data_IF_533695676989
#
_entry.id   IF_533695676989
#
_cell.length_a   1.000
_cell.length_b   1.000
_cell.length_c   1.000
_cell.angle_alpha   90.00
_cell.angle_beta   90.00
_cell.angle_gamma   90.00
#
_symmetry.space_group_name_H-M   'P 1'
#
loop_
_entity.id
_entity.type
_entity.pdbx_description
1 polymer ?
#
# COMPACT_ATOMS: atom_id res chain seq x y z
N UNK A 1 21.76 -10.18 6.12
CA UNK A 1 21.06 -11.08 5.26
C UNK A 1 21.69 -12.34 5.54
N UNK A 2 20.93 -13.58 6.04
CA UNK A 2 20.53 -15.07 5.97
C UNK A 2 20.23 -15.49 4.92
N UNK A 3 21.11 -17.28 4.20
CA UNK A 3 20.83 -17.62 2.47
C UNK A 3 19.08 -17.59 2.76
N UNK A 4 18.71 -17.90 3.73
CA UNK A 4 16.60 -17.77 3.69
C UNK A 4 16.34 -16.34 3.00
N UNK A 5 17.17 -15.14 3.59
CA UNK A 5 16.78 -14.48 2.88
C UNK A 5 16.78 -13.93 1.75
N UNK A 6 17.63 -14.19 1.49
CA UNK A 6 18.32 -14.17 0.24
C UNK A 6 17.94 -15.17 -1.71
N UNK A 7 17.52 -16.77 -0.83
CA UNK A 7 16.39 -17.06 -1.81
C UNK A 7 15.17 -16.61 -1.98
N UNK A 8 14.57 -15.85 -1.06
CA UNK A 8 13.03 -15.33 -1.07
C UNK A 8 13.29 -13.75 -2.29
N UNK A 9 14.26 -13.16 -2.16
CA UNK A 9 14.29 -12.14 -2.83
C UNK A 9 14.69 -12.38 -4.63
N UNK A 10 15.49 -13.84 -4.42
CA UNK A 10 15.86 -14.44 -5.66
C UNK A 10 14.40 -14.72 -6.18
N UNK A 11 13.82 -15.20 -5.93
CA UNK A 11 12.25 -15.77 -6.31
C UNK A 11 11.18 -14.63 -6.10
N UNK A 12 11.78 -13.60 -5.87
CA UNK A 12 10.42 -12.74 -6.26
C UNK A 12 10.25 -12.68 -7.63
N UNK A 13 8.67 -12.44 -7.55
CA UNK A 13 8.16 -12.31 -8.95
C UNK A 13 8.36 -11.01 -9.78
N UNK A 14 9.66 -10.48 -9.94
CA UNK A 14 10.34 -8.91 -10.72
C UNK A 14 10.04 -8.95 -11.91
N UNK A 15 9.20 -9.86 -12.48
CA UNK A 15 8.85 -9.58 -13.93
C UNK A 15 7.89 -7.86 -14.17
N UNK A 16 8.44 -7.07 -15.21
CA UNK A 16 7.62 -6.11 -15.30
C UNK A 16 6.34 -6.22 -15.57
N UNK A 17 5.51 -7.50 -15.76
CA UNK A 17 4.30 -7.67 -15.60
C UNK A 17 3.69 -7.79 -13.97
N UNK A 18 4.06 -7.99 -13.15
CA UNK A 18 3.30 -7.56 -11.76
C UNK A 18 3.77 -6.45 -11.01
N UNK A 19 4.89 -5.90 -11.56
CA UNK A 19 5.41 -4.40 -11.35
C UNK A 19 4.21 -3.28 -12.02
N UNK A 20 4.09 -3.71 -13.20
CA UNK A 20 2.70 -2.98 -13.69
C UNK A 20 1.31 -3.04 -13.13
N UNK A 21 1.04 -4.53 -12.78
CA UNK A 21 -0.31 -4.60 -12.01
C UNK A 21 -0.01 -4.30 -11.06
N UNK A 22 0.63 -4.33 -10.06
CA UNK A 22 1.03 -3.30 -8.44
C UNK A 22 0.69 -2.01 -8.76
N UNK A 23 1.76 -1.55 -9.89
CA UNK A 23 1.63 -0.40 -9.70
C UNK A 23 0.01 0.57 -10.21
N UNK A 24 -0.33 -0.18 -11.57
CA UNK A 24 -1.66 0.17 -11.56
C UNK A 24 -3.25 0.13 -10.61
N UNK A 25 -3.07 -1.43 -10.03
CA UNK A 25 -3.90 -1.30 -8.84
C UNK A 25 -3.58 -0.28 -7.46
N UNK A 26 -2.49 0.11 -7.32
CA UNK A 26 -2.28 0.88 -6.43
C UNK A 26 -2.66 2.64 -7.18
N UNK A 27 -2.31 2.71 -8.21
CA UNK A 27 -3.11 3.99 -9.05
C UNK A 27 -5.01 4.18 -8.72
N UNK A 28 -5.50 2.52 -9.15
CA UNK A 28 -6.82 2.33 -8.98
C UNK A 28 -7.25 2.87 -7.95
N UNK A 29 -6.73 2.16 -6.45
CA UNK A 29 -6.61 2.66 -5.10
C UNK A 29 -6.82 4.05 -4.84
N UNK A 30 -5.88 4.91 -5.15
CA UNK A 30 -5.49 6.19 -4.77
C UNK A 30 -6.56 6.99 -5.55
N UNK A 31 -7.04 7.06 -6.90
CA UNK A 31 -7.70 7.57 -7.48
C UNK A 31 -9.43 7.39 -6.68
N UNK A 32 -9.19 6.35 -6.21
CA UNK A 32 -11.21 5.34 -5.70
C UNK A 32 -10.99 6.66 -4.60
N UNK A 33 -9.82 6.53 -3.39
CA UNK A 33 -9.96 7.47 -2.78
C UNK A 33 -10.25 8.71 -2.56
N UNK A 34 -9.83 9.40 -3.49
CA UNK A 34 -9.36 10.89 -4.28
C UNK A 34 -10.94 10.66 -4.43
N UNK A 35 -11.30 10.15 -5.68
CA UNK A 35 -12.53 10.60 -6.08
C UNK A 35 -13.70 10.19 -4.62
N UNK A 36 -13.74 9.41 -3.70
CA UNK A 36 -14.57 9.74 -2.56
C UNK A 36 -14.40 10.35 -1.85
N UNK A 37 -13.32 11.66 -1.66
CA UNK A 37 -13.36 12.43 -0.75
C UNK A 37 -13.79 13.65 -1.29
N UNK A 38 -13.53 13.80 -2.91
CA UNK A 38 -14.26 15.28 -3.47
C UNK A 38 -15.96 14.53 -3.93
N UNK A 39 -16.70 13.52 -3.72
CA UNK A 39 -17.88 13.06 -4.01
C UNK A 39 -18.85 13.84 -2.93
N UNK A 40 -20.57 13.72 -3.36
CA UNK A 40 -20.95 14.04 -2.27
C UNK A 40 -21.36 13.56 -1.33
N UNK A 41 -20.80 11.95 -1.11
CA UNK A 41 -21.45 11.39 0.11
C UNK A 41 -20.06 11.93 1.10
N UNK A 42 -18.44 11.75 0.03
CA UNK A 42 -17.23 12.46 0.87
C UNK A 42 -17.52 13.29 1.53
N UNK A 43 -18.23 14.33 1.24
CA UNK A 43 -18.72 15.73 1.63
C UNK A 43 -19.09 15.75 3.11
N UNK A 44 -20.13 14.84 3.08
CA UNK A 44 -21.37 14.93 4.46
C UNK A 44 -20.32 14.58 5.39
N UNK A 45 -21.08 14.93 6.79
CA UNK A 45 -20.09 14.46 8.03
C UNK A 45 -20.11 13.03 7.98
N UNK A 46 -21.13 12.08 7.47
CA UNK A 46 -20.91 10.55 7.61
C UNK A 46 -19.79 10.20 7.04
N UNK A 47 -19.54 10.77 5.56
CA UNK A 47 -18.18 10.51 4.49
C UNK A 47 -17.03 10.68 5.19
N UNK A 48 -16.97 11.92 6.03
CA UNK A 48 -15.69 12.79 6.59
C UNK A 48 -15.26 11.54 7.84
N UNK A 49 -16.34 11.31 8.34
CA UNK A 49 -15.97 10.32 9.40
C UNK A 49 -15.87 8.98 9.20
N UNK A 50 -15.77 8.68 7.90
CA UNK A 50 -15.31 7.41 7.21
C UNK A 50 -13.92 7.76 6.28
N UNK A 51 -13.75 8.46 5.89
CA UNK A 51 -12.34 8.86 5.58
C UNK A 51 -11.62 9.06 7.07
N UNK A 52 -11.77 9.75 7.68
CA UNK A 52 -11.02 10.03 8.53
C UNK A 52 -10.21 8.64 9.40
N UNK A 53 -11.23 8.07 9.65
CA UNK A 53 -11.26 6.38 10.34
C UNK A 53 -10.31 5.42 9.56
N UNK A 54 -10.31 5.42 7.78
CA UNK A 54 -10.01 5.04 7.23
C UNK A 54 -8.37 5.62 7.11
N UNK A 55 -8.33 6.75 6.39
CA UNK A 55 -7.23 7.69 7.11
C UNK A 55 -6.16 6.70 8.07
N UNK A 56 -6.68 7.19 9.75
CA UNK A 56 -6.22 6.48 10.67
C UNK A 56 -6.07 5.19 10.48
N UNK A 57 -6.84 4.40 10.25
CA UNK A 57 -6.10 2.70 10.15
C UNK A 57 -5.03 2.65 8.95
N UNK A 58 -4.74 3.73 7.76
CA UNK A 58 -4.01 3.05 7.17
C UNK A 58 -2.57 4.14 7.53
N UNK A 59 -2.42 5.13 8.08
CA UNK A 59 -1.92 5.72 8.83
C UNK A 59 -0.84 4.52 9.96
N UNK A 60 -1.60 3.77 10.62
CA UNK A 60 -0.86 2.51 11.43
C UNK A 60 -0.23 2.11 10.79
N UNK A 61 -0.91 1.54 9.80
CA UNK A 61 -0.40 0.64 8.94
C UNK A 61 1.16 0.92 7.99
N UNK A 62 1.40 2.20 7.84
CA UNK A 62 2.22 2.96 7.26
C UNK A 62 3.02 2.44 8.59
N UNK A 63 2.69 3.50 9.19
CA UNK A 63 4.34 2.88 10.36
C UNK A 63 4.64 1.58 11.05
N UNK A 64 3.60 0.54 10.79
CA UNK A 64 3.92 -0.58 10.68
C UNK A 64 4.88 -1.21 9.55
N UNK A 65 4.51 -0.97 8.19
CA UNK A 65 5.06 -0.80 6.77
C UNK A 65 6.56 -0.35 6.88
N UNK A 66 6.43 1.40 7.50
CA UNK A 66 7.58 1.69 7.34
C UNK A 66 9.32 1.10 8.36
N UNK A 67 8.84 0.72 9.45
CA UNK A 67 9.45 0.26 10.57
C UNK A 67 9.81 -1.30 10.09
N UNK A 68 8.96 -2.07 9.17
CA UNK A 68 9.73 -3.20 8.38
C UNK A 68 10.21 -2.85 7.28
N UNK A 69 10.22 -2.11 7.02
CA UNK A 69 10.79 -1.84 5.53
C UNK A 69 12.17 -1.25 6.32
N UNK A 70 12.64 -0.12 7.17
CA UNK A 70 13.49 0.12 8.13
C UNK A 70 14.36 -0.82 8.41
N UNK A 71 14.17 -1.91 8.79
CA UNK A 71 15.26 -2.69 9.36
C UNK A 71 15.56 -3.86 8.11
N UNK A 72 14.91 -3.74 6.86
CA UNK A 72 15.25 -4.72 6.07
C UNK A 72 15.74 -4.17 4.29
N UNK A 73 15.61 -2.86 4.65
CA UNK A 73 15.83 -2.51 3.61
C UNK A 73 17.30 -2.07 2.88
N UNK A 74 18.27 -1.64 3.62
CA UNK A 74 19.83 -1.60 3.53
C UNK A 74 20.36 -2.93 2.50
N UNK A 75 19.90 -4.12 3.15
CA UNK A 75 20.78 -5.35 2.70
C UNK A 75 20.15 -5.63 1.41
N UNK A 76 18.81 -5.08 1.31
CA UNK A 76 17.54 -5.64 0.03
C UNK A 76 18.09 -4.88 -1.26
N UNK A 77 18.45 -3.09 -0.72
CA UNK A 77 18.73 -2.10 -1.82
C UNK A 77 20.46 -2.82 -2.37
N UNK A 78 21.56 -3.27 -1.19
CA UNK A 78 22.50 -3.64 -1.94
C UNK A 78 23.17 -4.97 -2.62
N UNK A 79 21.68 -5.56 -2.64
CA UNK A 79 21.65 -6.61 -2.75
C UNK A 79 21.10 -6.60 -4.39
N UNK A 80 19.68 -6.12 -4.84
CA UNK A 80 19.20 -6.13 -6.32
C UNK A 80 18.14 -5.25 -5.73
N UNK A 81 18.21 -4.03 -6.76
CA UNK A 81 17.84 -2.85 -6.86
C UNK A 81 16.60 -3.24 -7.55
N UNK A 82 16.30 -4.01 -8.36
CA UNK A 82 15.06 -3.92 -9.30
C UNK A 82 13.75 -4.63 -8.04
N UNK A 83 14.26 -5.75 -7.36
CA UNK A 83 13.99 -6.18 -5.84
C UNK A 83 13.13 -5.18 -5.31
N UNK A 84 14.52 -4.44 -5.16
CA UNK A 84 14.08 -3.15 -4.21
C UNK A 84 13.16 -2.48 -4.44
N UNK A 85 12.69 -1.77 -5.93
CA UNK A 85 11.38 -0.87 -6.23
C UNK A 85 10.42 -1.96 -6.50
N UNK A 86 10.37 -3.27 -6.65
CA UNK A 86 9.28 -3.95 -6.63
C UNK A 86 8.50 -4.26 -5.17
N UNK A 87 9.38 -4.26 -3.98
CA UNK A 87 8.98 -4.07 -2.94
C UNK A 87 8.21 -2.80 -2.26
N UNK A 88 8.84 -1.89 -3.02
CA UNK A 88 8.44 0.11 -2.39
C UNK A 88 7.26 -0.30 -3.39
N UNK A 89 7.27 -0.54 -4.87
CA UNK A 89 5.57 -0.51 -4.99
C UNK A 89 4.56 -1.23 -4.44
N UNK A 90 5.04 -2.79 -3.88
CA UNK A 90 4.37 -3.39 -3.18
C UNK A 90 3.49 -3.03 -1.65
N UNK A 91 4.73 -1.94 -1.07
CA UNK A 91 4.13 -1.55 0.33
C UNK A 91 3.28 -0.26 0.01
N UNK A 92 3.29 0.78 -1.16
CA UNK A 92 2.55 1.46 -1.63
C UNK A 92 0.93 1.29 -2.12
N UNK A 93 0.89 -0.20 -2.68
CA UNK A 93 0.18 -1.02 -3.19
C UNK A 93 -1.09 -1.41 -1.48
N UNK A 94 0.05 -1.47 -1.12
CA UNK A 94 -0.51 -1.91 0.51
C UNK A 94 -1.17 -0.71 1.18
N UNK A 95 -0.67 0.57 1.54
CA UNK A 95 -0.82 1.86 2.00
C UNK A 95 -2.34 1.97 1.35
N UNK A 96 -2.39 2.63 -0.33
CA UNK A 96 -3.19 2.39 -0.75
C UNK A 96 -4.59 1.82 -0.83
N UNK A 97 -4.30 0.53 -1.08
CA UNK A 97 -5.25 -0.75 -0.68
C UNK A 97 -5.76 -0.52 0.74
N UNK A 98 -5.52 -0.51 1.95
CA UNK A 98 -5.62 -0.48 3.07
C UNK A 98 -7.11 0.84 3.34
N UNK A 99 -6.42 2.01 2.57
CA UNK A 99 -7.29 2.75 2.78
C UNK A 99 -8.50 2.88 2.11
N UNK A 100 -7.98 2.11 0.45
CA UNK A 100 -9.73 2.22 -0.54
C UNK A 100 -10.39 1.21 0.30
N UNK A 101 -10.10 -0.11 0.93
CA UNK A 101 -10.56 -1.01 0.85
C UNK A 101 -11.51 -0.55 2.73
N UNK A 102 -10.34 0.34 3.97
CA UNK A 102 -11.46 0.78 4.99
C UNK A 102 -12.50 1.54 4.65
N UNK A 103 -12.89 2.30 3.09
CA UNK A 103 -13.69 3.25 3.25
C UNK A 103 -14.59 2.37 2.47
N UNK A 104 -14.48 1.24 1.75
CA UNK A 104 -15.29 0.27 1.07
C UNK A 104 -15.74 -0.27 2.44
N UNK A 105 -15.63 -0.85 3.19
CA UNK A 105 -15.99 -1.54 4.50
C UNK A 105 -17.08 -0.66 5.44
N UNK A 106 -16.40 0.11 5.54
CA UNK A 106 -16.86 1.29 6.39
C UNK A 106 -18.00 1.90 6.17
N UNK A 107 -18.41 2.19 4.30
CA UNK A 107 -19.01 2.82 3.70
C UNK A 107 -20.75 1.71 3.83
N UNK A 108 -20.04 0.34 3.77
CA UNK A 108 -20.90 -0.80 3.80
C UNK A 108 -21.64 -0.95 5.23
N UNK A 109 -20.67 -0.64 6.28
CA UNK A 109 -21.16 -0.64 8.07
C UNK A 109 -22.40 0.07 8.50
N UNK A 110 -22.69 1.50 7.64
CA UNK A 110 -23.41 2.64 7.46
C UNK A 110 -24.49 2.96 7.24
#
# INVERSE_FOLDING_TARGET
>A
MTESLKSFFDNLPVNHWSSFLIIGLSLIFIIYSVYFFFSKEGKDERGKKIISTASFISFIVTIILLFILGTTLYDVVAYNQVSYYWMINLVLLLISGTEAFGIMILKKSN
#
